data_IF_841732055620
#
_entry.id   IF_841732055620
#
_cell.length_a   1.000
_cell.length_b   1.000
_cell.length_c   1.000
_cell.angle_alpha   90.00
_cell.angle_beta   90.00
_cell.angle_gamma   90.00
#
_symmetry.space_group_name_H-M   'P 1'
#
loop_
_entity.id
_entity.type
_entity.pdbx_description
1 polymer ?
#
# COMPACT_ATOMS: atom_id res chain seq x y z
N UNK A 1 16.55 31.39 6.24
CA UNK A 1 15.26 30.57 5.50
C UNK A 1 14.22 31.62 5.53
N UNK A 2 13.77 31.44 3.75
CA UNK A 2 12.84 32.33 3.63
C UNK A 2 11.60 31.90 3.17
N UNK A 3 10.59 32.53 3.13
CA UNK A 3 9.17 33.02 2.82
C UNK A 3 8.44 33.23 1.96
N UNK A 4 7.91 33.06 0.36
CA UNK A 4 7.49 33.32 -0.04
C UNK A 4 6.10 32.87 -0.75
N UNK A 5 5.19 33.32 -1.33
CA UNK A 5 4.01 33.02 -1.88
C UNK A 5 4.10 32.46 -3.30
N UNK A 6 4.07 31.53 -3.68
CA UNK A 6 4.10 31.14 -5.16
C UNK A 6 3.08 30.30 -5.49
N UNK A 7 2.64 30.31 -6.74
CA UNK A 7 1.41 29.83 -7.54
C UNK A 7 2.40 28.35 -8.00
N UNK A 8 1.99 27.42 -8.08
CA UNK A 8 2.39 26.38 -8.58
C UNK A 8 1.34 25.44 -8.68
N UNK A 9 1.02 25.11 -9.86
CA UNK A 9 -0.12 24.02 -10.23
C UNK A 9 -1.48 24.36 -10.19
N UNK A 10 -1.88 25.71 -10.33
CA UNK A 10 -2.87 26.62 -10.56
C UNK A 10 -3.41 26.49 -9.04
N UNK A 11 -2.30 26.68 -7.92
CA UNK A 11 -2.63 26.64 -6.79
C UNK A 11 -1.72 27.39 -5.81
N UNK A 12 -2.16 28.33 -4.95
CA UNK A 12 -1.92 29.14 -4.11
C UNK A 12 -0.62 28.29 -2.38
N UNK A 13 0.74 28.44 -3.10
CA UNK A 13 1.67 27.97 -2.20
C UNK A 13 2.23 28.63 -1.37
N UNK A 14 2.40 28.64 0.19
CA UNK A 14 3.69 29.04 0.55
C UNK A 14 4.75 28.53 0.56
N UNK A 15 5.58 28.89 -0.08
CA UNK A 15 7.03 28.30 -0.29
C UNK A 15 8.00 28.25 0.50
N UNK A 16 8.92 27.51 1.77
CA UNK A 16 9.50 28.00 2.66
C UNK A 16 10.58 26.94 1.95
N UNK A 17 11.95 27.92 2.18
CA UNK A 17 12.93 27.77 1.67
C UNK A 17 14.58 28.15 2.59
N UNK A 18 15.31 27.11 2.25
CA UNK A 18 16.45 27.59 3.09
C UNK A 18 17.96 26.56 1.97
N UNK A 19 18.60 27.40 1.73
CA UNK A 19 19.61 26.88 0.35
C UNK A 19 18.96 26.47 -0.66
N UNK A 20 18.79 25.37 -1.25
CA UNK A 20 18.87 24.72 -2.48
C UNK A 20 17.19 23.95 -1.75
N UNK A 21 17.24 23.63 -0.57
CA UNK A 21 15.86 23.19 -0.39
C UNK A 21 14.45 23.66 -0.37
N UNK A 22 13.65 22.75 -0.66
CA UNK A 22 12.10 24.19 -0.99
C UNK A 22 10.67 22.98 -0.51
N UNK A 23 10.26 23.69 0.61
CA UNK A 23 8.76 22.94 1.12
C UNK A 23 7.86 23.83 0.98
N UNK A 24 6.66 23.11 0.43
CA UNK A 24 5.41 24.09 -0.01
C UNK A 24 4.33 23.71 0.79
N UNK A 25 3.33 24.73 1.08
CA UNK A 25 2.38 24.66 2.11
C UNK A 25 1.02 25.07 1.26
N UNK A 26 0.11 24.84 1.00
CA UNK A 26 -1.35 24.82 0.43
C UNK A 26 -2.01 26.01 0.88
N UNK A 27 -2.17 27.11 0.12
CA UNK A 27 -3.21 28.75 1.25
C UNK A 27 -4.40 27.82 0.64
N UNK A 28 -5.03 26.61 0.06
CA UNK A 28 -6.48 26.56 -0.57
C UNK A 28 -7.44 27.20 0.76
N UNK A 29 -6.97 26.61 2.06
CA UNK A 29 -8.32 26.45 3.05
C UNK A 29 -8.51 27.99 3.29
N UNK A 30 -7.74 28.95 3.21
CA UNK A 30 -7.53 30.36 3.95
C UNK A 30 -8.24 31.36 2.58
N UNK A 31 -7.93 30.91 1.21
CA UNK A 31 -8.31 32.09 0.39
C UNK A 31 -10.22 31.66 -0.33
N UNK A 32 -10.82 32.49 -0.24
CA UNK A 32 -12.37 32.36 -0.56
C UNK A 32 -12.54 31.88 -1.93
N UNK A 33 -13.22 31.24 -2.65
CA UNK A 33 -13.68 31.57 -4.22
C UNK A 33 -12.39 30.78 -4.28
N UNK A 34 -12.46 30.50 -6.11
CA UNK A 34 -11.78 29.68 -6.87
C UNK A 34 -11.21 31.12 -7.97
N UNK A 35 -9.86 31.83 -7.32
CA UNK A 35 -9.22 32.68 -8.10
C UNK A 35 -8.64 32.43 -9.38
N UNK A 36 -8.88 32.88 -10.48
CA UNK A 36 -8.16 33.06 -11.64
C UNK A 36 -6.72 33.93 -11.40
N UNK A 37 -5.46 32.79 -10.89
CA UNK A 37 -4.26 33.26 -10.32
C UNK A 37 -3.25 34.40 -11.49
N UNK A 38 -4.18 33.95 -12.83
CA UNK A 38 -3.28 34.82 -13.89
C UNK A 38 -3.70 36.00 -13.96
N UNK A 39 -4.95 36.05 -13.48
CA UNK A 39 -5.86 37.69 -13.51
C UNK A 39 -5.68 38.19 -12.23
N UNK A 40 -5.73 37.25 -10.97
CA UNK A 40 -6.11 38.45 -9.85
C UNK A 40 -4.61 38.17 -8.77
N UNK A 41 -3.78 37.77 -9.20
CA UNK A 41 -2.09 37.80 -8.67
C UNK A 41 -1.62 38.52 -8.67
N UNK A 42 -0.69 39.25 -7.95
CA UNK A 42 0.53 39.84 -8.14
C UNK A 42 2.04 39.31 -7.35
N UNK A 43 2.49 38.67 -8.28
CA UNK A 43 3.46 37.64 -7.80
C UNK A 43 4.68 38.46 -7.22
N UNK A 44 4.95 39.65 -7.53
CA UNK A 44 6.23 40.97 -7.12
C UNK A 44 5.67 41.03 -5.55
N UNK A 45 4.25 41.45 -5.33
CA UNK A 45 4.13 41.78 -4.21
C UNK A 45 3.29 40.90 -3.12
N UNK A 46 3.13 39.77 -4.00
CA UNK A 46 2.48 38.40 -2.51
C UNK A 46 1.18 38.61 -2.55
N UNK A 47 0.31 39.57 -3.12
CA UNK A 47 -0.96 39.38 -2.71
C UNK A 47 -1.89 39.78 -3.55
N UNK A 48 -3.35 39.44 -3.67
CA UNK A 48 -4.36 40.13 -4.57
C UNK A 48 -4.38 40.92 -5.42
N UNK A 49 -4.53 41.47 -5.98
CA UNK A 49 -5.30 42.29 -6.96
C UNK A 49 -6.71 42.98 -6.90
N UNK A 50 -6.82 44.21 -6.50
CA UNK A 50 -8.11 44.93 -6.12
C UNK A 50 -9.15 44.68 -7.44
N UNK A 51 -9.25 44.00 -8.29
CA UNK A 51 -9.90 43.22 -8.91
C UNK A 51 -10.69 41.50 -8.55
N UNK A 52 -9.76 41.24 -7.50
CA UNK A 52 -10.42 40.24 -7.20
C UNK A 52 -11.45 40.09 -5.65
N UNK A 53 -12.67 39.85 -5.69
CA UNK A 53 -13.45 40.09 -5.04
C UNK A 53 -13.20 39.20 -3.68
N UNK A 54 -13.21 40.07 -2.71
CA UNK A 54 -12.49 39.69 -1.63
C UNK A 54 -11.23 40.47 -1.26
N UNK A 55 -10.55 40.87 -1.83
CA UNK A 55 -9.55 40.82 -2.11
C UNK A 55 -8.55 41.54 -0.53
N UNK A 56 -9.30 42.54 0.00
CA UNK A 56 -8.68 43.13 0.93
C UNK A 56 -8.74 41.83 2.48
N UNK A 57 -9.69 40.71 2.61
CA UNK A 57 -9.81 39.96 3.44
C UNK A 57 -8.72 38.82 2.98
N UNK A 58 -8.81 38.13 1.86
CA UNK A 58 -7.83 37.25 1.45
C UNK A 58 -6.14 37.58 1.91
N UNK A 59 -5.91 38.95 1.14
CA UNK A 59 -4.62 39.57 1.64
C UNK A 59 -4.38 39.64 2.45
N UNK A 60 -5.30 39.95 3.71
CA UNK A 60 -5.22 39.90 5.31
C UNK A 60 -4.80 38.47 6.08
N UNK A 61 -5.69 37.60 5.18
CA UNK A 61 -5.75 35.83 5.64
C UNK A 61 -4.15 35.45 5.25
N UNK A 62 -3.57 35.88 4.23
CA UNK A 62 -2.60 35.52 3.48
C UNK A 62 -1.11 35.84 4.27
N UNK A 63 -1.26 37.52 4.95
CA UNK A 63 -0.42 37.91 5.74
C UNK A 63 -0.34 37.54 7.36
N UNK A 64 -1.50 36.93 7.86
CA UNK A 64 -1.78 36.52 9.11
C UNK A 64 -1.15 34.61 8.84
N UNK A 65 -1.28 34.18 7.98
CA UNK A 65 -0.82 32.49 7.24
C UNK A 65 0.81 32.53 7.71
N UNK A 66 1.10 33.54 6.44
CA UNK A 66 2.59 33.47 6.73
C UNK A 66 2.91 33.98 8.15
N UNK A 67 2.72 35.15 9.18
CA UNK A 67 2.98 35.71 10.23
C UNK A 67 2.80 34.62 11.24
N UNK A 68 2.50 33.39 11.27
CA UNK A 68 2.28 32.62 12.16
C UNK A 68 3.70 31.34 11.85
N UNK A 69 4.37 31.66 10.47
CA UNK A 69 5.50 30.67 9.92
C UNK A 69 6.60 31.57 10.94
N UNK A 70 6.51 32.47 10.76
CA UNK A 70 7.73 33.55 11.28
C UNK A 70 7.63 33.10 12.77
N UNK A 71 6.80 33.16 13.21
CA UNK A 71 6.39 33.16 14.61
C UNK A 71 7.39 31.93 15.46
N UNK A 72 7.05 30.45 14.48
CA UNK A 72 7.60 29.32 14.50
C UNK A 72 9.06 29.48 13.87
N UNK A 73 9.51 29.98 13.30
CA UNK A 73 10.70 30.44 12.73
C UNK A 73 11.64 31.09 13.69
N UNK A 74 10.76 32.43 14.62
CA UNK A 74 11.90 32.94 16.05
C UNK A 74 11.20 31.97 17.50
N UNK A 75 10.30 31.28 17.27
CA UNK A 75 10.43 30.38 18.80
C UNK A 75 11.57 29.55 18.90
N UNK A 76 11.85 29.00 17.63
CA UNK A 76 12.48 27.75 16.87
C UNK A 76 13.72 28.27 16.29
N UNK A 77 14.29 29.12 16.42
CA UNK A 77 15.40 29.32 15.54
C UNK A 77 16.47 27.65 14.41
N UNK A 78 16.34 27.20 15.63
CA UNK A 78 17.46 25.51 15.48
C UNK A 78 16.33 24.69 14.23
N UNK A 79 15.28 25.11 14.06
CA UNK A 79 14.23 24.76 13.03
C UNK A 79 15.28 24.50 11.34
N UNK A 80 14.71 23.60 10.67
CA UNK A 80 15.41 23.66 9.74
C UNK A 80 13.69 23.65 8.60
N UNK A 81 13.60 24.39 7.58
CA UNK A 81 12.48 24.77 6.75
C UNK A 81 11.88 23.50 6.91
N UNK A 82 12.16 22.06 6.76
CA UNK A 82 11.29 21.35 6.83
C UNK A 82 10.37 20.98 8.11
N UNK A 83 11.44 20.69 9.30
CA UNK A 83 10.36 21.27 10.62
C UNK A 83 10.02 22.19 10.96
N UNK A 84 9.95 23.32 10.15
CA UNK A 84 8.87 24.33 10.66
C UNK A 84 7.33 24.42 9.86
N UNK A 85 7.80 23.58 8.12
CA UNK A 85 7.19 23.13 7.58
C UNK A 85 5.88 22.56 8.11
N UNK A 86 6.76 21.30 9.25
CA UNK A 86 5.93 20.19 9.61
C UNK A 86 5.09 20.76 10.97
N UNK A 87 6.19 21.46 11.99
CA UNK A 87 5.30 22.05 12.99
C UNK A 87 3.99 22.65 13.22
N UNK A 88 3.42 23.93 12.00
CA UNK A 88 2.58 24.14 11.60
C UNK A 88 1.22 23.69 11.46
N UNK A 89 1.49 22.33 10.85
CA UNK A 89 0.48 21.42 10.53
C UNK A 89 -0.05 20.70 11.81
N UNK A 90 0.91 21.23 12.81
CA UNK A 90 0.34 20.47 13.87
C UNK A 90 -0.19 20.86 14.64
N UNK A 91 0.02 21.82 14.98
CA UNK A 91 -0.77 23.46 15.60
C UNK A 91 -2.00 23.67 15.35
N UNK A 92 -2.06 23.65 13.51
CA UNK A 92 -3.07 24.41 12.82
C UNK A 92 -4.53 23.38 12.66
N UNK A 93 -4.15 21.83 13.20
CA UNK A 93 -5.25 20.95 13.20
C UNK A 93 -5.45 20.50 14.59
N UNK A 94 -5.41 21.33 15.41
CA UNK A 94 -5.60 21.43 17.32
C UNK A 94 -6.62 22.70 16.87
N UNK A 95 -6.76 23.98 15.98
CA UNK A 95 -7.53 25.12 16.30
C UNK A 95 -8.40 25.43 15.52
N UNK A 96 -8.83 24.26 14.71
CA UNK A 96 -10.03 24.59 13.92
C UNK A 96 -11.53 23.77 13.91
N UNK A 97 -11.49 23.90 15.17
CA UNK A 97 -13.14 23.53 15.87
C UNK A 97 -13.39 24.46 16.54
N UNK A 98 -15.13 25.20 16.59
CA UNK A 98 -14.99 26.41 17.34
C UNK A 98 -15.44 25.85 18.49
N UNK A 99 -14.74 26.94 19.41
CA UNK A 99 -14.98 26.33 21.30
C UNK A 99 -16.30 26.93 21.71
N UNK A 100 -16.91 26.19 22.20
CA UNK A 100 -17.47 25.82 23.46
C UNK A 100 -16.03 25.61 24.37
N UNK A 101 -16.64 26.58 25.71
CA UNK A 101 -15.26 26.84 26.33
C UNK A 101 -15.75 25.77 27.68
N UNK A 102 -15.58 24.49 27.06
CA UNK A 102 -14.99 23.13 27.89
C UNK A 102 -13.37 23.42 27.67
N UNK A 103 -13.13 23.07 28.87
CA UNK A 103 -11.26 23.10 29.07
C UNK A 103 -11.08 21.75 28.22
N UNK A 104 -10.58 21.29 27.05
CA UNK A 104 -9.99 20.37 27.06
C UNK A 104 -9.78 19.77 27.51
N UNK A 105 -9.43 18.86 28.36
CA UNK A 105 -8.60 18.09 28.81
C UNK A 105 -7.40 17.25 27.95
N UNK A 106 -6.10 17.75 27.95
CA UNK A 106 -4.89 16.67 26.82
C UNK A 106 -5.35 15.40 27.01
N UNK A 107 -5.77 15.47 25.61
CA UNK A 107 -6.46 13.79 25.16
C UNK A 107 -5.35 13.06 25.83
N UNK A 108 -5.26 12.07 27.13
CA UNK A 108 -4.43 11.27 27.49
C UNK A 108 -4.71 10.12 26.52
N UNK A 109 -4.06 10.12 25.15
CA UNK A 109 -3.81 9.32 24.42
C UNK A 109 -2.04 8.55 24.85
N UNK A 110 -1.99 9.11 25.49
CA UNK A 110 -0.67 7.92 26.51
C UNK A 110 -0.62 7.64 27.07
N UNK A 111 -2.21 7.77 27.81
CA UNK A 111 -2.08 6.32 28.00
C UNK A 111 -3.22 5.37 27.83
N UNK A 112 -4.18 5.79 27.21
CA UNK A 112 -5.30 5.01 26.53
C UNK A 112 -4.41 3.96 25.14
N UNK A 113 -5.17 2.86 25.14
CA UNK A 113 -4.98 1.88 24.08
C UNK A 113 -5.20 2.03 22.67
N UNK A 114 -6.55 2.59 22.45
CA UNK A 114 -7.53 2.98 21.57
C UNK A 114 -6.98 3.94 21.11
N UNK A 115 -6.74 5.43 21.77
CA UNK A 115 -6.79 6.54 21.23
C UNK A 115 -4.96 6.52 20.50
N UNK A 116 -3.85 5.53 21.32
CA UNK A 116 -3.13 5.70 20.05
C UNK A 116 -3.04 4.94 18.75
N UNK A 117 -4.35 3.81 18.45
CA UNK A 117 -4.17 3.22 17.54
C UNK A 117 -4.91 4.17 16.89
N UNK A 118 -6.04 4.80 16.83
CA UNK A 118 -6.12 6.12 16.01
C UNK A 118 -5.09 6.98 15.62
N UNK A 119 -3.90 7.80 16.87
CA UNK A 119 -3.06 8.48 16.45
C UNK A 119 -2.21 7.33 15.37
N UNK A 120 -1.70 6.03 15.40
CA UNK A 120 -0.95 5.57 14.69
C UNK A 120 -2.03 5.06 13.48
N UNK A 121 -2.85 5.21 12.99
CA UNK A 121 -3.95 5.10 11.80
C UNK A 121 -3.81 6.74 10.86
N UNK A 122 -3.83 7.63 12.13
CA UNK A 122 -4.06 9.19 11.42
C UNK A 122 -2.48 9.03 10.53
N UNK A 123 -0.99 9.04 11.88
CA UNK A 123 -0.18 8.85 11.29
C UNK A 123 0.42 7.93 9.82
N UNK A 124 0.20 6.46 9.72
CA UNK A 124 0.21 6.02 9.04
C UNK A 124 -0.47 6.62 7.14
N UNK A 125 -1.92 7.49 7.91
CA UNK A 125 -2.43 7.98 6.51
C UNK A 125 -2.27 8.96 5.69
N UNK A 126 -1.25 10.05 6.71
CA UNK A 126 -0.26 10.65 6.22
C UNK A 126 0.73 10.54 5.68
N UNK A 127 1.42 9.51 5.36
CA UNK A 127 2.52 8.33 5.13
C UNK A 127 2.22 8.35 3.66
N UNK A 128 0.59 8.51 3.50
CA UNK A 128 0.13 7.09 2.36
C UNK A 128 0.77 5.98 2.52
N UNK A 129 0.91 5.58 3.45
CA UNK A 129 1.60 4.25 4.01
C UNK A 129 0.17 3.01 3.57
N UNK A 130 0.40 2.24 3.23
CA UNK A 130 -0.65 0.62 2.45
C UNK A 130 -0.92 0.20 3.91
N UNK A 131 -0.42 1.09 5.20
CA UNK A 131 -0.78 0.13 6.72
C UNK A 131 -1.60 0.65 7.40
N UNK A 132 -2.31 1.90 7.02
CA UNK A 132 -3.38 2.16 7.94
C UNK A 132 -5.02 1.78 7.98
N UNK A 133 -5.43 0.63 6.33
CA UNK A 133 -6.47 0.31 6.24
C UNK A 133 -5.95 -0.60 7.25
N UNK A 134 -4.83 -1.55 7.48
CA UNK A 134 -4.85 -2.82 8.34
C UNK A 134 -4.97 -2.23 10.07
N UNK A 135 -4.65 -1.04 10.12
CA UNK A 135 -4.46 -0.79 11.74
C UNK A 135 -5.94 -0.36 12.13
N UNK A 136 -6.83 0.45 11.01
CA UNK A 136 -8.37 0.54 11.59
C UNK A 136 -8.89 -1.34 10.99
N UNK A 137 -8.70 -1.45 10.75
CA UNK A 137 -9.47 -3.01 10.73
C UNK A 137 -9.20 -3.93 12.25
N UNK A 138 -8.13 -3.30 12.69
CA UNK A 138 -7.66 -3.81 13.87
C UNK A 138 -8.61 -2.80 14.91
N UNK A 139 -8.47 -1.59 14.87
CA UNK A 139 -9.55 -0.54 16.09
C UNK A 139 -11.17 -1.11 16.00
N UNK A 140 -11.43 -1.10 14.66
CA UNK A 140 -13.12 -1.90 14.39
C UNK A 140 -13.33 -3.04 15.33
N UNK A 141 -11.86 -3.97 14.71
CA UNK A 141 -12.27 -5.68 15.24
C UNK A 141 -12.29 -5.07 17.00
N UNK A 142 -11.24 -4.33 17.91
CA UNK A 142 -10.87 -4.49 19.20
C UNK A 142 -12.04 -4.03 19.61
N UNK A 143 -12.90 -2.84 19.11
CA UNK A 143 -14.30 -2.33 19.31
C UNK A 143 -15.39 -3.23 19.87
N UNK A 144 -15.39 -3.85 18.73
CA UNK A 144 -16.46 -5.46 18.73
C UNK A 144 -16.67 -6.25 19.63
N UNK A 145 -15.01 -6.94 19.98
CA UNK A 145 -14.86 -8.14 20.68
C UNK A 145 -14.12 -8.19 21.92
N UNK A 146 -13.56 -6.70 21.84
CA UNK A 146 -12.54 -6.74 23.17
C UNK A 146 -13.48 -5.63 24.48
N UNK A 147 -13.71 -6.42 25.22
CA UNK A 147 -14.81 -5.77 26.25
C UNK A 147 -14.02 -4.34 27.06
N UNK A 148 -14.80 -3.39 27.23
CA UNK A 148 -14.11 -2.23 27.87
C UNK A 148 -12.29 -1.50 26.94
N UNK A 149 -12.88 -1.78 25.57
CA UNK A 149 -11.76 -1.61 24.77
C UNK A 149 -11.23 0.02 24.68
N UNK A 150 -12.32 1.04 24.89
CA UNK A 150 -12.36 2.20 25.24
C UNK A 150 -11.73 2.95 26.28
N UNK A 151 -11.64 2.19 27.56
CA UNK A 151 -11.06 2.37 28.85
C UNK A 151 -9.44 1.72 29.31
N UNK A 152 -9.36 0.89 28.19
CA UNK A 152 -8.27 0.05 28.13
C UNK A 152 -6.75 1.00 28.56
N UNK A 153 -5.89 0.67 29.45
CA UNK A 153 -4.87 1.52 29.40
C UNK A 153 -3.47 0.84 28.94
N UNK A 154 -2.67 1.41 28.73
CA UNK A 154 -1.14 0.75 28.72
C UNK A 154 -0.80 0.35 30.12
N UNK A 155 -1.14 1.35 31.29
CA UNK A 155 -0.44 0.44 32.32
C UNK A 155 -0.92 -0.93 32.59
N UNK A 156 -2.37 -1.30 32.29
CA UNK A 156 -3.22 -2.57 32.23
C UNK A 156 -2.33 -3.61 31.12
N UNK A 157 -1.58 -3.27 30.26
CA UNK A 157 -1.08 -4.38 29.32
C UNK A 157 -0.05 -4.84 30.18
N UNK A 158 -0.27 -5.78 30.75
CA UNK A 158 0.95 -6.83 31.31
C UNK A 158 0.65 -8.31 30.42
N UNK A 159 1.62 -8.99 30.85
CA UNK A 159 1.40 -10.60 30.37
C UNK A 159 0.48 -11.85 30.51
N UNK A 160 -0.59 -11.21 31.64
CA UNK A 160 -1.71 -11.97 31.94
C UNK A 160 -2.93 -11.32 30.81
N UNK A 161 -2.80 -9.71 31.04
CA UNK A 161 -3.86 -9.34 29.86
C UNK A 161 -3.57 -9.50 28.57
N UNK A 162 -2.13 -9.77 28.23
CA UNK A 162 -2.06 -10.19 26.57
C UNK A 162 -2.55 -11.77 26.63
N UNK A 163 -2.88 -12.15 27.53
CA UNK A 163 -3.00 -14.28 27.53
C UNK A 163 -4.27 -14.10 27.21
N UNK A 164 -5.44 -12.83 28.07
CA UNK A 164 -6.31 -12.60 28.08
C UNK A 164 -7.03 -12.25 26.67
N UNK A 165 -6.09 -11.20 25.88
CA UNK A 165 -6.85 -10.65 24.75
C UNK A 165 -6.74 -11.63 23.84
N UNK A 166 -5.42 -12.58 23.85
CA UNK A 166 -5.22 -13.62 22.92
C UNK A 166 -6.36 -14.85 23.22
N UNK A 167 -6.66 -14.98 23.95
CA UNK A 167 -7.72 -15.88 24.03
C UNK A 167 -9.26 -15.43 23.72
N UNK A 168 -9.80 -14.17 23.97
CA UNK A 168 -10.91 -13.30 22.46
C UNK A 168 -10.73 -13.36 21.49
N UNK A 169 -9.06 -13.45 20.97
CA UNK A 169 -8.48 -13.64 19.55
C UNK A 169 -9.12 -14.47 18.85
N UNK A 170 -8.50 -15.62 19.36
CA UNK A 170 -8.60 -17.13 19.36
C UNK A 170 -9.97 -16.98 19.40
N UNK A 171 -11.35 -16.91 20.06
CA UNK A 171 -12.82 -17.32 19.17
C UNK A 171 -13.11 -16.26 17.90
N UNK A 172 -12.58 -16.05 17.56
CA UNK A 172 -12.83 -14.82 16.23
C UNK A 172 -11.83 -15.27 14.85
N UNK A 173 -12.43 -15.36 13.95
CA UNK A 173 -11.84 -15.90 12.30
C UNK A 173 -10.49 -14.41 12.53
N UNK A 174 -9.58 -15.16 11.69
CA UNK A 174 -7.91 -14.16 11.47
C UNK A 174 -7.30 -14.07 12.49
N UNK A 175 -7.58 -15.10 14.15
CA UNK A 175 -6.66 -14.48 14.91
C UNK A 175 -4.93 -13.85 14.54
N UNK A 176 -4.28 -14.75 13.87
CA UNK A 176 -3.00 -14.78 13.41
C UNK A 176 -2.67 -12.93 12.88
N UNK A 177 -3.43 -12.37 12.13
CA UNK A 177 -3.22 -11.27 11.02
C UNK A 177 -3.92 -10.42 12.36
N UNK A 178 -4.98 -10.34 13.34
CA UNK A 178 -5.13 -9.48 14.31
C UNK A 178 -4.01 -9.35 15.59
N UNK A 179 -3.54 -10.06 15.67
CA UNK A 179 -2.71 -10.31 17.15
C UNK A 179 -1.40 -9.91 16.43
N UNK A 180 -1.02 -10.39 14.71
CA UNK A 180 0.23 -9.75 14.77
C UNK A 180 -0.28 -7.94 14.45
N UNK A 181 -0.69 -7.58 14.44
CA UNK A 181 -1.04 -5.93 13.92
C UNK A 181 -0.78 -5.55 15.09
N UNK A 182 -1.78 -5.41 16.57
CA UNK A 182 -1.70 -5.69 17.67
C UNK A 182 -0.89 -5.61 18.32
N UNK A 183 0.57 -6.73 18.01
CA UNK A 183 1.60 -6.59 18.57
C UNK A 183 2.24 -5.71 17.57
N UNK A 184 2.24 -5.16 16.25
CA UNK A 184 2.90 -4.06 16.20
C UNK A 184 2.62 -3.11 16.35
N UNK A 185 1.50 -2.58 17.05
CA UNK A 185 1.08 -1.42 17.76
C UNK A 185 1.18 -1.15 18.92
N UNK A 186 1.44 -2.30 19.57
CA UNK A 186 2.71 -2.57 20.61
C UNK A 186 4.06 -1.69 20.87
N UNK A 187 4.55 -2.57 19.79
CA UNK A 187 5.89 -2.01 19.36
C UNK A 187 6.25 -0.75 18.90
N UNK A 188 5.27 0.14 18.77
CA UNK A 188 5.05 1.23 17.90
C UNK A 188 4.82 2.82 19.54
N UNK A 189 3.92 1.65 20.24
CA UNK A 189 3.81 2.26 21.73
C UNK A 189 5.37 2.79 22.55
N UNK A 190 5.84 1.17 22.30
CA UNK A 190 7.35 1.18 23.29
C UNK A 190 7.94 2.29 22.74
N UNK A 191 8.38 2.76 21.53
CA UNK A 191 9.18 3.32 20.85
C UNK A 191 8.54 5.07 20.81
N UNK A 192 7.39 5.08 21.13
CA UNK A 192 6.46 6.47 21.34
C UNK A 192 7.28 6.46 22.68
N UNK A 193 7.89 8.06 22.55
CA UNK A 193 8.61 8.93 23.74
C UNK A 193 7.01 9.11 24.74
N UNK A 194 5.99 9.34 24.35
CA UNK A 194 4.80 10.08 25.60
C UNK A 194 4.27 9.13 25.95
N UNK A 195 4.07 7.55 25.66
CA UNK A 195 4.15 6.61 25.82
C UNK A 195 4.26 5.71 27.26
N UNK A 196 3.81 5.65 28.09
CA UNK A 196 4.53 4.87 29.26
C UNK A 196 4.22 3.60 29.02
N UNK A 197 4.69 2.61 27.63
CA UNK A 197 4.24 1.84 27.84
C UNK A 197 5.94 0.69 27.60
N UNK A 198 6.50 -0.22 28.26
CA UNK A 198 7.75 -0.56 27.84
C UNK A 198 6.93 -2.29 27.36
N UNK A 199 7.90 -2.83 26.26
CA UNK A 199 7.88 -4.18 25.98
C UNK A 199 8.21 -5.32 26.78
N UNK A 200 8.96 -4.44 28.18
CA UNK A 200 9.32 -5.76 29.17
C UNK A 200 8.22 -5.76 30.06
N UNK A 201 7.11 -4.99 30.27
CA UNK A 201 5.35 -5.66 30.91
C UNK A 201 5.05 -6.51 30.49
N UNK A 202 4.90 -6.82 29.24
CA UNK A 202 4.72 -7.79 29.20
C UNK A 202 5.64 -9.41 28.46
N UNK A 203 6.98 -9.11 29.53
CA UNK A 203 7.79 -9.80 29.56
C UNK A 203 8.08 -11.19 28.26
N UNK A 204 8.04 -12.43 28.17
CA UNK A 204 8.41 -13.00 27.03
C UNK A 204 7.09 -13.56 26.23
N UNK A 205 6.01 -13.04 26.64
CA UNK A 205 4.66 -13.11 25.98
C UNK A 205 4.90 -12.74 24.33
N UNK A 206 3.83 -14.27 23.55
CA UNK A 206 4.09 -13.64 22.49
C UNK A 206 2.57 -14.77 22.09
N UNK A 207 1.86 -13.62 21.19
CA UNK A 207 1.20 -14.33 20.68
C UNK A 207 0.81 -15.23 19.70
N UNK A 208 2.12 -15.43 19.02
CA UNK A 208 1.95 -16.76 18.27
C UNK A 208 1.92 -17.88 18.82
N UNK A 209 2.33 -18.26 20.36
CA UNK A 209 2.18 -19.41 21.29
C UNK A 209 1.03 -20.05 21.38
N UNK A 210 0.06 -19.15 20.75
CA UNK A 210 -1.42 -19.42 21.45
C UNK A 210 -2.30 -19.57 20.01
N UNK A 211 -1.53 -19.49 18.90
CA UNK A 211 -2.12 -19.75 17.89
C UNK A 211 -2.07 -21.13 17.52
N UNK A 212 -3.31 -21.87 17.22
CA UNK A 212 -3.95 -23.58 17.26
C UNK A 212 -2.79 -23.66 15.72
N UNK A 213 -3.42 -22.85 14.61
CA UNK A 213 -2.43 -23.08 13.26
C UNK A 213 -0.68 -22.88 13.44
N UNK A 214 -0.04 -23.03 14.46
CA UNK A 214 0.94 -22.16 14.07
C UNK A 214 2.28 -22.83 13.31
N UNK A 215 2.12 -24.01 13.49
CA UNK A 215 3.13 -24.92 12.79
C UNK A 215 2.51 -25.11 11.01
N UNK A 216 1.25 -25.06 10.75
CA UNK A 216 0.62 -24.76 9.38
C UNK A 216 1.16 -23.61 8.86
N UNK A 217 0.88 -22.53 9.90
CA UNK A 217 0.80 -21.32 8.55
C UNK A 217 2.23 -21.36 7.98
N UNK A 218 3.21 -21.83 9.08
CA UNK A 218 4.97 -22.00 8.44
C UNK A 218 5.24 -22.84 7.69
N UNK A 219 4.34 -23.56 7.58
CA UNK A 219 4.73 -24.81 6.60
C UNK A 219 3.89 -25.08 5.32
N UNK A 220 2.80 -23.88 5.02
CA UNK A 220 1.99 -24.11 4.09
C UNK A 220 2.30 -23.32 2.80
N UNK A 221 2.48 -24.27 1.79
CA UNK A 221 3.08 -23.70 0.86
C UNK A 221 2.32 -23.45 -0.48
N UNK A 222 2.73 -22.42 -0.85
CA UNK A 222 1.32 -21.46 -1.83
C UNK A 222 0.85 -22.84 -2.71
N UNK A 223 -0.35 -22.03 -2.99
CA UNK A 223 -1.17 -22.89 -3.82
C UNK A 223 -0.38 -22.87 -5.19
N UNK A 224 -0.24 -23.85 -5.93
CA UNK A 224 0.32 -23.30 -7.74
C UNK A 224 0.02 -24.48 -8.58
N UNK A 225 -0.48 -24.09 -9.73
CA UNK A 225 -0.84 -24.86 -10.71
C UNK A 225 0.42 -26.00 -11.25
N UNK A 226 -0.07 -27.44 -11.32
CA UNK A 226 0.91 -27.96 -12.13
C UNK A 226 1.05 -28.31 -13.75
N UNK A 227 1.93 -28.39 -14.24
CA UNK A 227 2.28 -28.62 -15.75
C UNK A 227 0.74 -28.88 -16.40
N UNK A 228 -0.21 -29.74 -15.91
CA UNK A 228 -0.86 -29.75 -17.02
C UNK A 228 -2.29 -28.94 -16.58
N UNK A 229 -2.37 -29.09 -15.43
CA UNK A 229 -3.23 -27.61 -15.30
C UNK A 229 -3.03 -26.07 -15.57
N UNK A 230 -1.25 -25.79 -15.57
CA UNK A 230 -1.05 -24.83 -16.39
C UNK A 230 -1.26 -24.78 -17.86
N UNK A 231 -1.20 -25.69 -18.44
CA UNK A 231 -1.47 -26.36 -19.56
C UNK A 231 -3.08 -25.85 -20.11
N UNK A 232 -3.75 -26.83 -19.62
CA UNK A 232 -5.18 -26.36 -19.61
C UNK A 232 -5.87 -25.18 -19.06
N UNK A 233 -5.12 -24.40 -18.32
CA UNK A 233 -5.62 -22.91 -18.70
C UNK A 233 -5.04 -21.70 -19.82
N UNK A 234 -3.72 -21.91 -19.89
CA UNK A 234 -3.34 -21.52 -21.59
C UNK A 234 -4.17 -21.95 -22.28
N UNK A 235 -4.70 -23.31 -22.67
CA UNK A 235 -5.75 -23.13 -23.95
C UNK A 235 -6.82 -23.26 -23.39
N UNK A 236 -7.18 -22.27 -22.44
CA UNK A 236 -8.64 -21.86 -22.39
C UNK A 236 -9.91 -21.54 -23.20
N UNK A 237 -10.51 -21.94 -24.18
CA UNK A 237 -11.33 -21.38 -25.19
C UNK A 237 -12.36 -20.31 -24.16
N UNK A 238 -11.66 -19.47 -24.13
CA UNK A 238 -12.29 -17.48 -23.32
C UNK A 238 -13.42 -17.37 -23.67
N UNK A 239 -13.82 -17.56 -24.94
CA UNK A 239 -15.04 -17.09 -25.30
C UNK A 239 -16.27 -18.01 -24.88
N UNK A 240 -15.48 -19.21 -23.92
CA UNK A 240 -17.31 -20.41 -23.71
C UNK A 240 -17.33 -19.63 -21.77
N UNK A 241 -16.86 -19.17 -21.18
CA UNK A 241 -16.60 -18.54 -20.23
C UNK A 241 -16.93 -17.03 -19.69
N UNK A 242 -17.81 -16.99 -19.98
CA UNK A 242 -18.61 -15.31 -19.83
C UNK A 242 -19.19 -15.30 -19.01
N UNK A 243 -19.20 -14.80 -17.79
CA UNK A 243 -19.72 -15.02 -16.58
C UNK A 243 -20.82 -13.80 -16.52
N UNK A 244 -22.46 -14.53 -15.91
CA UNK A 244 -23.82 -13.69 -16.11
C UNK A 244 -23.73 -12.55 -15.52
N UNK A 245 -22.64 -12.08 -14.65
CA UNK A 245 -22.84 -10.68 -13.83
C UNK A 245 -21.55 -9.73 -13.89
N UNK A 246 -20.92 -9.82 -15.77
CA UNK A 246 -20.16 -8.43 -15.56
C UNK A 246 -19.98 -8.71 -17.02
N UNK A 247 -21.06 -7.22 -17.67
CA UNK A 247 -21.23 -6.39 -18.67
C UNK A 247 -19.73 -5.35 -18.76
N UNK A 248 -19.42 -5.20 -18.01
CA UNK A 248 -17.86 -4.17 -17.98
C UNK A 248 -16.63 -4.35 -18.52
N UNK A 249 -16.13 -5.52 -18.57
CA UNK A 249 -15.09 -5.79 -18.68
C UNK A 249 -15.02 -7.08 -19.75
N UNK A 250 -14.39 -7.24 -20.50
CA UNK A 250 -13.94 -8.41 -21.62
C UNK A 250 -13.42 -9.71 -20.30
N UNK A 251 -13.93 -10.80 -20.89
CA UNK A 251 -13.35 -12.34 -20.30
C UNK A 251 -11.86 -12.15 -20.81
N UNK A 252 -11.70 -11.89 -21.93
CA UNK A 252 -10.18 -11.64 -22.46
C UNK A 252 -9.56 -11.16 -21.69
N UNK A 253 -10.04 -9.42 -20.97
CA UNK A 253 -8.76 -8.90 -20.68
C UNK A 253 -8.45 -9.62 -18.87
N UNK A 254 -9.59 -10.32 -18.57
CA UNK A 254 -8.74 -11.82 -17.18
C UNK A 254 -7.71 -12.09 -18.15
N UNK A 255 -8.21 -12.98 -18.74
CA UNK A 255 -7.47 -13.64 -18.62
C UNK A 255 -5.80 -13.19 -19.88
N UNK A 256 -5.80 -12.48 -20.60
CA UNK A 256 -4.45 -11.83 -20.71
C UNK A 256 -4.03 -11.09 -19.46
N UNK A 257 -4.67 -10.44 -18.78
CA UNK A 257 -4.38 -10.02 -16.68
C UNK A 257 -3.07 -10.77 -16.44
N UNK A 258 -4.11 -12.46 -16.56
CA UNK A 258 -3.65 -13.24 -15.48
C UNK A 258 -2.59 -13.97 -16.28
N UNK A 259 -2.55 -14.23 -17.60
CA UNK A 259 -1.13 -14.78 -18.70
C UNK A 259 0.12 -13.68 -18.61
N UNK A 260 -0.13 -12.72 -18.55
CA UNK A 260 0.89 -11.92 -18.41
C UNK A 260 1.50 -11.79 -17.27
N UNK A 261 0.52 -11.96 -15.62
CA UNK A 261 0.72 -12.15 -14.64
C UNK A 261 2.03 -13.50 -14.45
N UNK A 262 1.31 -14.58 -15.41
CA UNK A 262 2.72 -15.56 -14.84
C UNK A 262 3.64 -15.44 -15.82
N UNK A 263 3.92 -15.01 -16.93
CA UNK A 263 4.97 -14.70 -17.54
C UNK A 263 6.11 -13.38 -17.42
N UNK A 264 5.76 -12.59 -16.71
CA UNK A 264 6.02 -11.30 -15.49
C UNK A 264 6.70 -11.68 -14.12
N UNK A 265 5.82 -12.64 -14.07
CA UNK A 265 6.25 -13.03 -12.50
C UNK A 265 5.28 -11.55 -11.05
N UNK A 266 4.99 -10.62 -11.98
CA UNK A 266 4.42 -9.65 -11.23
C UNK A 266 3.42 -9.91 -10.22
N UNK A 267 2.90 -9.16 -8.81
CA UNK A 267 1.97 -9.39 -8.30
C UNK A 267 0.85 -8.76 -9.31
N UNK A 268 -0.43 -9.03 -9.04
CA UNK A 268 -1.98 -7.85 -9.51
C UNK A 268 -1.63 -6.71 -9.14
N UNK A 269 -0.67 -5.97 -8.15
CA UNK A 269 -1.13 -4.56 -8.03
C UNK A 269 -0.05 -3.79 -8.59
N UNK A 270 0.64 -4.66 -9.02
CA UNK A 270 1.99 -3.86 -9.90
C UNK A 270 1.94 -4.25 -11.08
N UNK A 271 1.54 -4.82 -12.13
CA UNK A 271 0.61 -5.49 -13.43
C UNK A 271 -0.42 -4.29 -13.64
N UNK A 272 -1.13 -3.88 -12.82
CA UNK A 272 -2.54 -3.40 -12.83
C UNK A 272 -2.13 -1.88 -13.19
N UNK A 273 -1.07 -1.61 -12.23
CA UNK A 273 -0.57 0.37 -12.70
C UNK A 273 0.86 0.49 -13.58
N UNK A 274 1.40 -0.74 -14.10
CA UNK A 274 1.80 -0.80 -15.08
C UNK A 274 1.69 -0.21 -16.37
N UNK A 275 2.95 0.79 -16.83
CA UNK A 275 2.28 1.62 -17.95
C UNK A 275 3.44 1.59 -19.29
N UNK A 276 2.46 2.25 -20.46
CA UNK A 276 4.21 1.73 -21.06
C UNK A 276 5.97 2.29 -21.38
N UNK A 277 5.91 3.41 -20.64
CA UNK A 277 7.14 4.21 -20.00
C UNK A 277 7.64 3.07 -19.43
N UNK A 278 7.14 1.91 -19.15
CA UNK A 278 8.44 0.62 -17.73
C UNK A 278 8.42 0.00 -19.30
N UNK A 279 8.42 -0.07 -20.20
CA UNK A 279 8.84 -0.87 -21.07
C UNK A 279 10.25 -0.15 -21.56
N UNK A 280 11.34 -0.79 -21.34
CA UNK A 280 12.62 -0.28 -22.14
C UNK A 280 12.96 -0.64 -23.18
N UNK A 281 14.15 -0.05 -23.83
CA UNK A 281 14.80 0.44 -25.66
C UNK A 281 15.15 -0.94 -25.25
N UNK A 282 15.52 -2.02 -24.61
CA UNK A 282 16.22 -3.23 -24.41
C UNK A 282 14.42 -4.23 -24.57
N UNK A 283 13.68 -3.93 -24.31
CA UNK A 283 12.90 -4.87 -24.71
C UNK A 283 12.41 -5.52 -23.58
N UNK A 284 12.32 -4.77 -22.19
CA UNK A 284 12.37 -5.32 -20.76
C UNK A 284 11.25 -4.33 -20.17
N UNK A 285 10.93 -4.80 -19.32
CA UNK A 285 9.74 -4.28 -18.16
C UNK A 285 10.79 -3.76 -17.03
N UNK A 286 11.00 -2.48 -16.87
CA UNK A 286 11.45 -2.17 -15.70
C UNK A 286 10.07 -1.49 -14.91
N UNK A 287 9.98 -2.16 -13.67
CA UNK A 287 9.21 -1.76 -12.47
C UNK A 287 9.62 -2.05 -11.04
N UNK A 288 9.10 -0.51 -10.19
CA UNK A 288 9.21 -0.89 -8.66
C UNK A 288 8.19 -0.99 -8.30
N UNK A 289 8.31 -2.09 -7.34
CA UNK A 289 7.63 -3.27 -6.68
C UNK A 289 6.67 -2.45 -5.39
N UNK A 290 5.31 -2.24 -5.53
CA UNK A 290 4.53 -1.22 -4.71
C UNK A 290 4.90 -1.87 -3.23
N UNK A 291 4.90 -3.15 -2.76
CA UNK A 291 5.15 -3.56 -1.51
C UNK A 291 6.52 -3.22 -0.97
N UNK A 292 7.40 -3.81 -1.56
CA UNK A 292 9.17 -3.73 -1.30
C UNK A 292 9.67 -2.91 -1.71
N UNK A 293 9.33 -1.92 -2.89
CA UNK A 293 10.07 -0.90 -3.33
C UNK A 293 11.32 -1.06 -3.66
N UNK A 294 12.13 -2.59 -4.17
CA UNK A 294 12.51 -3.22 -4.96
C UNK A 294 12.33 -2.96 -6.39
N UNK A 295 12.96 -2.18 -7.19
CA UNK A 295 13.14 -2.66 -8.74
C UNK A 295 12.97 -3.56 -9.10
N UNK A 296 12.60 -4.06 -10.27
CA UNK A 296 12.93 -5.29 -10.80
C UNK A 296 12.48 -5.43 -12.08
N UNK A 297 13.59 -6.13 -13.47
CA UNK A 297 13.62 -5.96 -14.11
C UNK A 297 13.04 -7.35 -15.00
N UNK A 298 12.26 -7.19 -16.41
CA UNK A 298 11.65 -8.87 -16.43
C UNK A 298 11.81 -8.73 -18.33
N UNK A 299 12.19 -9.84 -18.78
CA UNK A 299 12.47 -9.51 -20.24
C UNK A 299 11.08 -9.76 -20.99
N UNK A 300 10.45 -9.46 -21.96
CA UNK A 300 9.01 -9.17 -22.73
C UNK A 300 9.19 -10.67 -23.32
N UNK A 301 8.46 -11.33 -23.25
CA UNK A 301 7.99 -12.75 -23.91
C UNK A 301 7.14 -12.49 -24.79
N UNK A 302 7.29 -13.39 -25.82
CA UNK A 302 6.07 -13.66 -27.06
C UNK A 302 5.17 -13.40 -26.83
N UNK A 303 4.45 -13.98 -25.55
CA UNK A 303 3.51 -13.79 -25.12
C UNK A 303 3.08 -12.35 -24.44
N UNK A 304 4.07 -11.92 -23.74
CA UNK A 304 3.73 -10.59 -23.53
C UNK A 304 3.63 -9.59 -24.14
N UNK A 305 4.17 -9.39 -25.35
CA UNK A 305 4.17 -8.31 -26.34
C UNK A 305 2.80 -8.62 -27.33
N UNK A 306 2.50 -9.89 -27.49
CA UNK A 306 1.44 -10.21 -27.87
C UNK A 306 0.03 -9.50 -27.12
N UNK A 307 0.21 -9.12 -25.84
CA UNK A 307 -1.06 -8.54 -24.66
C UNK A 307 -0.87 -7.04 -25.11
N UNK A 308 0.64 -6.91 -25.12
CA UNK A 308 0.73 -5.52 -25.09
C UNK A 308 0.09 -4.54 -26.08
N UNK A 309 0.75 -5.68 -27.19
CA UNK A 309 -0.03 -5.03 -29.11
C UNK A 309 -1.59 -4.91 -28.95
N UNK A 310 -2.45 -6.11 -28.20
CA UNK A 310 -3.74 -5.69 -28.34
C UNK A 310 -4.46 -4.87 -27.75
N UNK A 311 -3.88 -4.10 -26.51
CA UNK A 311 -4.43 -3.08 -25.69
C UNK A 311 -3.27 -1.87 -26.01
N UNK A 312 -2.57 -1.76 -27.38
CA UNK A 312 -2.14 -0.61 -27.69
C UNK A 312 -2.95 0.07 -28.02
N UNK A 313 -3.85 -0.04 -28.69
CA UNK A 313 -4.68 1.52 -28.72
C UNK A 313 -5.82 1.67 -27.91
N UNK A 314 -6.34 0.91 -27.14
CA UNK A 314 -7.55 0.99 -26.00
C UNK A 314 -7.31 1.57 -24.76
N UNK A 315 -6.06 1.11 -24.36
CA UNK A 315 -5.20 1.75 -23.34
C UNK A 315 -5.48 3.46 -22.99
N UNK A 316 -6.08 4.00 -21.92
CA UNK A 316 -5.58 5.84 -22.07
C UNK A 316 -4.88 5.66 -20.91
N UNK A 317 -4.09 6.99 -20.87
CA UNK A 317 -3.36 7.51 -19.82
C UNK A 317 -1.98 6.28 -19.64
N UNK A 318 -1.32 5.83 -20.98
CA UNK A 318 -0.65 5.11 -21.07
C UNK A 318 -0.40 3.58 -20.27
N UNK A 319 -1.74 3.17 -19.75
CA UNK A 319 -1.40 1.74 -18.96
C UNK A 319 -1.38 0.81 -19.92
N UNK A 320 -0.99 -0.12 -19.79
CA UNK A 320 -0.84 -1.61 -20.79
C UNK A 320 -2.05 -2.17 -20.74
N UNK A 321 -2.44 -2.09 -19.54
CA UNK A 321 -4.49 -3.23 -19.66
C UNK A 321 -5.14 -1.52 -19.41
N UNK A 322 -6.28 -1.86 -20.62
CA UNK A 322 -7.28 -0.62 -20.58
C UNK A 322 -8.54 -1.30 -19.59
N UNK A 323 -8.29 -0.99 -18.22
CA UNK A 323 -8.74 -0.82 -16.84
C UNK A 323 -9.67 -0.28 -16.88
N UNK A 324 -11.09 0.44 -17.30
CA UNK A 324 -11.69 1.04 -17.77
C UNK A 324 -12.08 1.58 -16.32
N UNK A 325 -12.78 2.62 -15.83
CA UNK A 325 -13.25 3.02 -14.79
C UNK A 325 -14.52 4.17 -16.05
N UNK A 326 -15.48 4.22 -15.51
CA UNK A 326 -16.82 4.64 -16.12
C UNK A 326 -16.16 6.43 -15.80
N UNK A 327 -16.20 7.25 -17.38
CA UNK A 327 -16.14 8.14 -17.08
C UNK A 327 -17.80 9.46 -16.25
N UNK A 328 -18.16 9.31 -16.26
CA UNK A 328 -19.29 9.46 -14.89
C UNK A 328 -19.27 9.22 -13.89
N UNK A 329 -18.21 7.83 -13.30
CA UNK A 329 -17.85 7.44 -11.74
C UNK A 329 -16.33 8.04 -12.12
N UNK A 330 -15.32 9.14 -12.70
CA UNK A 330 -14.43 9.61 -12.19
C UNK A 330 -14.38 10.99 -11.63
N UNK A 331 -15.45 11.54 -11.66
CA UNK A 331 -15.83 12.59 -10.96
C UNK A 331 -16.17 12.03 -9.08
N UNK A 332 -16.21 10.86 -8.47
CA UNK A 332 -16.21 10.47 -7.42
C UNK A 332 -15.41 9.45 -7.42
N UNK A 333 -14.93 8.88 -7.40
CA UNK A 333 -14.05 7.54 -7.31
C UNK A 333 -12.89 7.48 -7.67
N UNK A 334 -11.57 7.10 -7.02
CA UNK A 334 -10.11 7.21 -7.53
C UNK A 334 -9.93 5.87 -8.48
N UNK A 335 -8.65 6.22 -9.20
CA UNK A 335 -8.31 5.10 -9.74
C UNK A 335 -8.30 4.17 -8.81
N UNK A 336 -7.60 3.59 -7.74
CA UNK A 336 -6.90 2.94 -6.51
C UNK A 336 -8.59 2.07 -6.45
N UNK A 337 -10.09 2.91 -6.48
CA UNK A 337 -11.34 1.86 -6.23
C UNK A 337 -11.39 1.31 -7.60
N UNK A 338 -11.12 1.70 -8.50
CA UNK A 338 -11.33 0.58 -9.85
C UNK A 338 -10.21 -0.29 -10.18
N UNK A 339 -9.01 -0.40 -9.40
CA UNK A 339 -8.05 -1.32 -9.62
C UNK A 339 -8.39 -2.10 -8.40
N UNK A 340 -8.77 -2.13 -7.41
CA UNK A 340 -10.17 -2.88 -6.31
C UNK A 340 -10.62 -3.73 -6.75
N UNK A 341 -11.55 -3.08 -7.41
CA UNK A 341 -12.62 -3.71 -8.18
C UNK A 341 -12.54 -4.42 -9.46
N UNK A 342 -11.56 -3.96 -10.31
CA UNK A 342 -10.98 -4.84 -11.45
C UNK A 342 -10.76 -6.24 -10.90
N UNK A 343 -10.14 -5.99 -9.33
CA UNK A 343 -8.93 -7.60 -8.75
C UNK A 343 -10.13 -8.28 -7.83
N UNK A 344 -11.43 -8.10 -7.42
CA UNK A 344 -12.17 -8.32 -7.13
C UNK A 344 -13.21 -9.16 -8.32
N UNK A 345 -13.66 -8.85 -9.49
CA UNK A 345 -14.09 -9.54 -10.39
C UNK A 345 -12.97 -10.60 -11.10
N UNK A 346 -11.71 -10.26 -10.91
CA UNK A 346 -11.10 -10.65 -11.38
C UNK A 346 -10.63 -12.37 -10.91
N UNK A 347 -10.56 -11.95 -9.45
CA UNK A 347 -10.29 -13.43 -8.74
C UNK A 347 -12.52 -13.97 -8.78
N UNK A 348 -13.26 -13.55 -8.58
CA UNK A 348 -14.03 -14.03 -9.02
C UNK A 348 -14.51 -14.93 -10.43
N UNK A 349 -14.15 -14.35 -11.28
CA UNK A 349 -14.11 -15.15 -12.63
C UNK A 349 -13.21 -16.28 -12.55
N UNK A 350 -11.36 -16.45 -11.82
CA UNK A 350 -10.54 -17.01 -11.66
C UNK A 350 -11.40 -18.26 -10.74
N UNK A 351 -12.42 -18.11 -9.98
CA UNK A 351 -12.49 -18.89 -9.06
C UNK A 351 -13.68 -19.70 -9.81
N UNK A 352 -14.24 -19.44 -10.74
CA UNK A 352 -15.26 -19.82 -11.67
C UNK A 352 -14.26 -21.29 -12.79
N UNK A 353 -13.65 -20.26 -13.66
CA UNK A 353 -12.27 -21.18 -14.19
C UNK A 353 -11.71 -22.11 -13.33
N UNK A 354 -11.39 -21.97 -12.19
CA UNK A 354 -10.67 -23.28 -11.42
C UNK A 354 -11.81 -24.33 -10.90
N UNK A 355 -12.70 -24.09 -10.65
CA UNK A 355 -14.33 -25.13 -10.36
C UNK A 355 -14.44 -25.81 -11.89
N UNK A 356 -14.34 -24.90 -13.71
CA UNK A 356 -14.34 -25.72 -14.44
C UNK A 356 -12.92 -26.54 -14.63
N UNK A 357 -11.85 -26.10 -14.36
CA UNK A 357 -10.51 -26.96 -14.37
C UNK A 357 -10.71 -28.01 -13.43
N UNK A 358 -11.32 -28.19 -12.35
CA UNK A 358 -11.58 -29.13 -11.35
C UNK A 358 -10.61 -28.88 -10.29
N UNK A 359 -9.76 -28.13 -9.82
CA UNK A 359 -8.92 -27.76 -9.37
C UNK A 359 -9.57 -27.81 -7.71
N UNK A 360 -8.44 -28.48 -6.94
CA UNK A 360 -8.76 -28.79 -5.35
C UNK A 360 -8.82 -27.47 -4.37
N UNK A 361 -8.63 -26.53 -4.93
CA UNK A 361 -8.70 -25.04 -4.25
C UNK A 361 -9.16 -23.95 -5.18
N UNK A 362 -9.51 -22.80 -4.55
CA UNK A 362 -10.05 -21.84 -5.14
C UNK A 362 -9.14 -21.05 -5.83
N UNK A 363 -8.73 -20.83 -7.07
CA UNK A 363 -7.91 -20.04 -7.96
C UNK A 363 -8.26 -18.82 -7.98
N UNK A 364 -6.95 -18.17 -7.72
CA UNK A 364 -6.82 -16.61 -7.48
C UNK A 364 -5.91 -15.93 -7.98
N UNK A 365 -5.65 -14.49 -8.37
CA UNK A 365 -4.81 -14.08 -9.61
C UNK A 365 -3.21 -14.60 -8.50
N UNK A 366 -3.05 -14.18 -7.43
CA UNK A 366 -1.57 -14.56 -7.00
C UNK A 366 -0.82 -16.51 -7.16
N UNK A 367 -2.04 -16.95 -7.01
CA UNK A 367 -1.36 -18.33 -7.85
C UNK A 367 -0.53 -18.63 -8.67
N UNK A 368 -0.87 -17.51 -9.84
CA UNK A 368 -0.09 -17.10 -11.40
C UNK A 368 1.20 -16.86 -11.26
N UNK A 369 1.48 -15.58 -10.52
CA UNK A 369 2.57 -15.32 -9.68
C UNK A 369 3.41 -16.59 -8.81
N UNK A 370 2.81 -17.52 -8.14
CA UNK A 370 3.25 -18.45 -8.03
C UNK A 370 4.04 -19.48 -8.73
N UNK A 371 3.18 -19.91 -9.58
CA UNK A 371 3.52 -20.63 -10.15
C UNK A 371 4.45 -20.46 -11.21
N UNK A 372 4.40 -19.49 -11.77
CA UNK A 372 5.95 -19.08 -12.60
C UNK A 372 7.03 -18.97 -11.57
N UNK A 373 7.24 -18.59 -10.50
CA UNK A 373 8.13 -18.71 -9.41
C UNK A 373 8.53 -20.19 -9.54
N UNK A 374 7.92 -21.17 -9.14
CA UNK A 374 8.10 -22.44 -9.19
C UNK A 374 8.31 -23.05 -10.67
N UNK A 375 7.57 -22.44 -11.53
CA UNK A 375 8.48 -22.98 -12.93
C UNK A 375 9.44 -22.93 -13.46
N UNK A 376 9.70 -21.74 -12.96
CA UNK A 376 11.57 -20.58 -13.14
C UNK A 376 12.27 -21.95 -12.44
N UNK A 377 11.60 -22.24 -10.52
CA UNK A 377 12.92 -22.88 -10.08
C UNK A 377 12.96 -24.44 -10.49
N UNK A 378 12.30 -24.77 -10.71
CA UNK A 378 12.08 -26.50 -11.39
C UNK A 378 12.50 -26.33 -12.84
N UNK A 379 12.72 -25.48 -13.27
CA UNK A 379 13.39 -25.31 -14.90
C UNK A 379 14.97 -24.62 -14.46
N UNK A 380 15.41 -24.64 -13.18
CA UNK A 380 16.82 -24.84 -12.71
C UNK A 380 17.09 -23.25 -12.90
N UNK A 381 16.44 -22.59 -13.01
CA UNK A 381 17.14 -21.12 -12.79
C UNK A 381 17.60 -20.47 -11.45
N UNK A 382 18.66 -20.27 -11.47
CA UNK A 382 18.98 -19.48 -10.16
C UNK A 382 18.72 -18.80 -9.13
N UNK A 383 18.32 -19.16 -7.90
CA UNK A 383 17.20 -18.66 -6.83
C UNK A 383 16.99 -17.02 -7.26
N UNK A 384 18.74 -16.64 -6.83
CA UNK A 384 19.20 -15.21 -6.80
C UNK A 384 18.59 -14.32 -8.13
N UNK A 385 18.35 -15.12 -9.12
CA UNK A 385 17.44 -14.24 -10.90
C UNK A 385 16.32 -14.32 -10.62
N UNK A 386 15.65 -15.08 -9.86
CA UNK A 386 14.05 -15.24 -9.63
C UNK A 386 13.65 -14.53 -9.16
N UNK A 387 14.44 -14.28 -7.28
CA UNK A 387 14.02 -13.18 -6.63
C UNK A 387 14.40 -11.50 -7.68
N UNK A 388 15.72 -12.04 -8.67
CA UNK A 388 15.39 -10.33 -8.92
C UNK A 388 14.10 -10.18 -10.08
N UNK A 389 13.89 -11.04 -10.86
CA UNK A 389 13.16 -10.66 -11.73
C UNK A 389 11.60 -11.02 -11.13
N UNK A 390 11.17 -11.44 -10.04
CA UNK A 390 10.03 -11.71 -9.02
C UNK A 390 10.03 -10.14 -8.51
N UNK A 391 11.25 -9.69 -7.48
CA UNK A 391 11.22 -8.21 -7.05
C UNK A 391 10.77 -8.59 -5.41
N UNK A 392 11.63 -9.50 -4.95
CA UNK A 392 11.86 -10.47 -4.01
C UNK A 392 12.40 -10.63 -3.39
N UNK A 393 12.89 -10.74 -1.78
CA UNK A 393 14.09 -11.65 -1.47
C UNK A 393 14.69 -13.18 -1.45
N UNK A 394 16.05 -13.37 -1.80
CA UNK A 394 16.25 -14.77 -1.76
C UNK A 394 15.41 -15.53 -0.80
N UNK A 395 15.85 -14.99 0.75
CA UNK A 395 15.12 -15.87 1.96
C UNK A 395 13.29 -16.15 1.61
N UNK A 396 12.43 -15.53 0.66
CA UNK A 396 11.19 -15.34 0.31
C UNK A 396 11.19 -16.72 -0.26
N UNK A 397 12.02 -16.27 -1.39
CA UNK A 397 11.58 -18.08 -2.44
C UNK A 397 12.29 -19.07 -1.74
N UNK A 398 13.27 -18.74 -1.19
CA UNK A 398 13.79 -20.44 -0.12
C UNK A 398 12.44 -20.89 0.77
N UNK A 399 12.32 -19.97 1.57
CA UNK A 399 11.20 -20.17 2.61
C UNK A 399 9.77 -20.97 1.78
N UNK A 400 9.39 -20.46 0.69
CA UNK A 400 8.16 -20.17 0.32
C UNK A 400 7.57 -21.62 -0.62
N UNK A 401 9.08 -21.63 -1.51
CA UNK A 401 9.00 -22.54 -2.75
C UNK A 401 10.55 -23.56 -3.16
N UNK A 402 11.46 -23.18 -2.06
CA UNK A 402 12.47 -24.22 -2.57
C UNK A 402 12.15 -25.43 -1.41
N UNK A 403 11.82 -26.49 -2.04
CA UNK A 403 12.30 -28.05 -0.99
C UNK A 403 13.61 -28.59 -1.56
N UNK A 404 14.32 -28.40 -0.24
CA UNK A 404 15.62 -29.03 0.26
C UNK A 404 15.37 -30.33 -0.15
N UNK A 405 13.90 -31.19 0.14
CA UNK A 405 14.22 -32.61 0.28
C UNK A 405 13.63 -33.28 -0.91
N UNK A 406 13.48 -32.29 -2.18
CA UNK A 406 12.69 -32.94 -3.93
C UNK A 406 13.94 -34.04 -4.24
N UNK A 407 13.12 -35.19 -4.17
CA UNK A 407 14.13 -36.03 -4.48
C UNK A 407 15.12 -35.57 -6.24
N UNK A 408 14.39 -34.67 -6.88
CA UNK A 408 14.65 -34.08 -8.02
C UNK A 408 16.00 -33.57 -7.81
N UNK A 409 16.06 -32.62 -6.60
CA UNK A 409 17.44 -32.20 -6.28
C UNK A 409 18.92 -32.96 -6.57
N UNK A 410 18.71 -34.04 -5.92
CA UNK A 410 19.66 -35.51 -6.02
C UNK A 410 20.06 -35.73 -7.32
N UNK A 411 18.99 -36.10 -8.18
CA UNK A 411 19.03 -36.66 -9.87
C UNK A 411 20.34 -35.58 -10.04
N UNK A 412 19.76 -34.07 -9.77
CA UNK A 412 20.15 -32.87 -10.53
C UNK A 412 21.93 -33.09 -10.05
N UNK A 413 21.81 -32.80 -8.62
CA UNK A 413 23.72 -32.95 -8.31
C UNK A 413 24.61 -34.16 -8.87
N UNK A 414 23.73 -35.26 -9.04
CA UNK A 414 24.27 -36.68 -9.85
C UNK A 414 24.75 -36.08 -10.98
N UNK A 415 24.05 -35.67 -11.78
CA UNK A 415 23.99 -35.21 -12.79
C UNK A 415 25.01 -34.18 -13.69
N UNK A 416 25.29 -33.21 -12.81
CA UNK A 416 26.08 -32.21 -12.20
C UNK A 416 27.53 -32.61 -11.67
N UNK A 417 27.65 -33.49 -11.31
CA UNK A 417 28.60 -34.33 -11.11
C UNK A 417 29.08 -35.23 -12.26
N UNK A 418 28.41 -36.10 -12.65
CA UNK A 418 28.37 -36.76 -14.44
C UNK A 418 29.16 -35.72 -15.06
N UNK A 419 28.67 -34.41 -15.52
CA UNK A 419 28.78 -34.14 -16.49
C UNK A 419 30.76 -33.32 -15.95
N UNK A 420 30.57 -32.79 -14.17
CA UNK A 420 32.26 -32.65 -14.29
C UNK A 420 32.92 -33.35 -14.56
N UNK A 421 32.67 -34.62 -14.57
CA UNK A 421 33.50 -35.79 -14.73
C UNK A 421 33.67 -36.11 -16.11
N UNK A 422 33.78 -35.60 -17.00
CA UNK A 422 33.52 -35.73 -18.52
C UNK A 422 34.30 -34.34 -19.27
#
# INVERSE_FOLDING_TARGET
MKLRFVVKDDKLVLRISEGKERFYRSAKTIIPGNPNFKRHWNADKECFRSNFPGYKEANKALADFKENYVKVMLEHPEFSAKQVSLYYDQETAVKATPASEETVKAVDYCNSVEKFLEKVIQRERVKQGCNFETYHKLLLKCRKILPDFSKLKFSEITYDKCVWIAGIFLQHKGYYASTKVFRNMLGKAHKDRDVKFRISQIGDFRFRDFDPDKDEVDTKKPDVLTSGQLHAFLNLDVSKLTPEYDNRNDVRLYYDFTVFMFYSFMAPCDVIKLKRKNITKSGTIAFKRKKTHRTAEVPISPAMQAIIDRYSTLSKDGYIFPIQDDEKEKEYKTKDYFFKKFREKLNIWLKAVGKELKLPYNLYAYVFRHTAITVALDGGLPISYVASVAGTDIDMIQKHYYNSDDPKNSVKLQMAFMKAAM
#
